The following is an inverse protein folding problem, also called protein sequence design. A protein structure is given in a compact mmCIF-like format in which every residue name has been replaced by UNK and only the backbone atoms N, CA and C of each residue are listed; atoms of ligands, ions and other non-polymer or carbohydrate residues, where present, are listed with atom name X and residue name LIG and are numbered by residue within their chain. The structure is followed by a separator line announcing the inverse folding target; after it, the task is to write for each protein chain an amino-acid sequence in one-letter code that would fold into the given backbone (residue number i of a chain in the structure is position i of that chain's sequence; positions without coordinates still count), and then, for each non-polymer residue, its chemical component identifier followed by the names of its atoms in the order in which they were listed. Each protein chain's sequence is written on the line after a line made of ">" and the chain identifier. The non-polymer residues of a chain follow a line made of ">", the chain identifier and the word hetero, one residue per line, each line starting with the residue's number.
data_IF_391048432482
#
_entry.id   IF_391048432482
#
_cell.length_a   1.000
_cell.length_b   1.000
_cell.length_c   1.000
_cell.angle_alpha   90.00
_cell.angle_beta   90.00
_cell.angle_gamma   90.00
#
_symmetry.space_group_name_H-M   'P 1'
#
loop_
_entity.id
_entity.type
_entity.pdbx_description
1 polymer ?
#
# COMPACT_ATOMS: atom_id res chain seq x y z
N UNK A 1 -7.15 16.48 6.07
CA UNK A 1 -6.96 16.39 5.41
C UNK A 1 -6.41 14.83 5.15
N UNK A 2 -6.77 14.05 4.28
CA UNK A 2 -6.54 12.75 4.35
C UNK A 2 -5.96 12.23 3.58
N UNK A 3 -4.99 11.10 3.24
CA UNK A 3 -4.10 10.66 2.33
C UNK A 3 -5.51 9.81 1.32
N UNK A 4 -5.08 9.84 0.07
CA UNK A 4 -5.71 9.00 -0.68
C UNK A 4 -5.65 7.59 -1.00
N UNK A 5 -6.75 6.89 -0.97
CA UNK A 5 -6.56 5.61 -1.20
C UNK A 5 -5.83 4.81 -2.10
N UNK A 6 -5.78 5.49 -3.35
CA UNK A 6 -4.75 4.65 -4.25
C UNK A 6 -2.73 5.07 -3.74
N UNK A 7 -2.90 6.43 -3.02
CA UNK A 7 -1.25 6.47 -2.60
C UNK A 7 -0.91 5.98 -1.81
N UNK A 8 -1.58 5.69 -0.23
CA UNK A 8 -1.07 5.01 0.38
C UNK A 8 -1.17 3.00 -0.19
N UNK A 9 -1.53 2.74 -1.13
CA UNK A 9 -1.88 1.26 -1.72
C UNK A 9 -0.79 1.76 -2.51
N UNK A 10 -0.40 2.45 -3.27
CA UNK A 10 1.00 2.76 -3.94
C UNK A 10 1.98 2.22 -2.86
N UNK A 11 2.24 3.28 -1.64
CA UNK A 11 3.41 3.08 -0.89
C UNK A 11 3.32 1.36 -0.30
N UNK A 12 2.47 0.93 -0.10
CA UNK A 12 2.47 -0.25 0.51
C UNK A 12 2.74 -1.54 -0.25
N UNK A 13 2.32 -1.32 -2.20
CA UNK A 13 3.39 -1.84 -3.10
C UNK A 13 4.52 -1.41 -3.33
N UNK A 14 5.15 -0.42 -3.21
CA UNK A 14 6.49 -0.46 -2.98
C UNK A 14 7.12 -1.05 -1.77
N UNK A 15 6.60 -0.70 -0.78
CA UNK A 15 7.04 -1.37 0.43
C UNK A 15 7.20 -3.09 0.15
N UNK A 16 5.88 -3.32 -0.29
CA UNK A 16 5.96 -5.11 -0.97
C UNK A 16 7.26 -5.33 -2.06
N UNK A 17 7.23 -4.64 -2.83
CA UNK A 17 8.86 -4.52 -3.57
C UNK A 17 9.80 -5.29 -3.17
N UNK A 18 9.72 -3.75 -1.81
CA UNK A 18 11.61 -4.03 -1.20
C UNK A 18 11.49 -5.17 -0.28
N UNK A 19 10.11 -5.45 0.11
CA UNK A 19 10.52 -6.72 1.08
C UNK A 19 10.42 -7.88 0.32
N UNK A 20 10.09 -7.94 -0.77
CA UNK A 20 10.56 -9.36 -2.27
C UNK A 20 12.00 -9.31 -2.64
N UNK A 21 12.57 -8.22 -2.67
CA UNK A 21 13.84 -8.14 -3.11
C UNK A 21 14.53 -8.84 -2.29
N UNK A 22 14.20 -8.36 -1.03
CA UNK A 22 15.12 -9.57 0.09
C UNK A 22 15.14 -11.25 0.21
N UNK A 23 13.90 -11.23 -0.08
CA UNK A 23 13.34 -12.40 -0.14
C UNK A 23 14.05 -13.64 0.09
N UNK A 24 15.37 -13.62 -0.75
CA UNK A 24 15.98 -14.80 -1.18
C UNK A 24 17.45 -14.47 -0.07
N UNK A 25 17.42 -13.74 0.44
CA UNK A 25 18.56 -13.57 1.36
C UNK A 25 19.70 -12.78 0.45
N UNK A 26 19.33 -12.64 -1.01
CA UNK A 26 20.35 -11.88 -1.69
C UNK A 26 19.48 -11.06 -2.47
N UNK A 27 19.89 -9.34 -2.28
CA UNK A 27 19.27 -8.32 -2.92
C UNK A 27 19.21 -8.66 -4.42
N UNK A 28 17.85 -8.55 -5.22
CA UNK A 28 17.61 -8.78 -6.57
C UNK A 28 16.75 -7.90 -6.68
N UNK A 29 17.17 -7.01 -7.22
CA UNK A 29 16.58 -5.42 -7.97
C UNK A 29 15.61 -5.89 -8.62
N UNK A 30 14.45 -5.68 -8.20
CA UNK A 30 13.13 -6.23 -9.21
C UNK A 30 12.59 -4.93 -9.94
N UNK A 31 12.52 -4.58 -11.30
CA UNK A 31 11.54 -3.57 -11.81
C UNK A 31 10.42 -3.55 -11.06
N UNK A 32 10.16 -1.96 -10.37
CA UNK A 32 9.20 -1.52 -9.70
C UNK A 32 8.12 -1.13 -11.06
N UNK A 33 7.21 -2.57 -11.57
CA UNK A 33 6.21 -2.73 -12.73
C UNK A 33 4.65 -2.66 -12.46
N UNK A 34 4.61 -2.08 -13.45
CA UNK A 34 2.81 -2.28 -13.74
C UNK A 34 2.79 -3.68 -13.83
N UNK A 35 3.27 -4.26 -14.53
CA UNK A 35 3.43 -5.90 -14.90
C UNK A 35 3.76 -6.79 -14.17
N UNK A 36 4.54 -6.14 -12.88
CA UNK A 36 4.93 -7.05 -11.57
C UNK A 36 4.31 -7.18 -10.11
N UNK A 37 3.59 -5.58 -10.48
CA UNK A 37 2.92 -5.73 -9.01
C UNK A 37 1.35 -4.76 -9.47
N UNK A 38 1.12 -4.70 -10.66
CA UNK A 38 -0.59 -4.90 -10.67
C UNK A 38 -1.55 -5.33 -9.95
N UNK A 39 -1.64 -6.22 -9.42
CA UNK A 39 -2.28 -6.96 -8.77
C UNK A 39 -2.10 -7.04 -7.65
N UNK A 40 -0.70 -6.92 -7.19
CA UNK A 40 -0.82 -6.49 -5.51
C UNK A 40 -1.15 -5.20 -5.16
N UNK A 41 -0.79 -4.27 -5.93
CA UNK A 41 -2.05 -2.84 -5.72
C UNK A 41 -3.15 -2.83 -5.74
N UNK A 42 -3.63 -3.41 -6.66
CA UNK A 42 -5.49 -3.88 -6.88
C UNK A 42 -5.77 -4.66 -5.55
N UNK A 43 -4.58 -5.08 -4.52
CA UNK A 43 -5.29 -6.15 -3.46
C UNK A 43 -4.99 -5.33 -1.93
N UNK A 44 -4.35 -4.18 -2.74
CA UNK A 44 -3.94 -3.39 -1.68
C UNK A 44 -5.27 -2.05 -1.69
N UNK A 45 -5.70 -1.80 -2.63
CA UNK A 45 -7.03 -1.26 -2.64
C UNK A 45 -7.68 -1.97 -2.66
N UNK A 46 -8.27 -2.87 -2.72
CA UNK A 46 -9.18 -4.00 -2.13
C UNK A 46 -9.54 -3.85 -0.61
N UNK A 47 -8.39 -4.67 -0.64
CA UNK A 47 -8.02 -4.43 1.26
C UNK A 47 -8.39 -2.81 2.27
N UNK A 48 -8.23 -2.04 1.74
CA UNK A 48 -8.19 -0.53 1.83
C UNK A 48 -9.84 -0.17 1.73
N UNK A 49 -10.13 -0.85 0.61
CA UNK A 49 -12.09 -0.75 0.65
C UNK A 49 -12.58 -1.27 1.42
N UNK A 50 -12.19 -3.12 1.85
CA UNK A 50 -12.72 -3.02 3.23
C UNK A 50 -12.90 -2.49 4.51
N UNK A 51 -11.63 -2.19 4.69
CA UNK A 51 -11.68 -1.76 5.91
C UNK A 51 -12.31 -0.44 5.92
N UNK A 52 -12.28 0.73 5.36
CA UNK A 52 -13.25 1.26 5.01
C UNK A 52 -14.35 1.38 5.38
N UNK A 53 -15.19 -0.02 4.86
CA UNK A 53 -16.58 -0.17 4.79
C UNK A 53 -16.90 -0.89 6.40
N UNK A 54 -15.86 -1.79 6.39
CA UNK A 54 -16.01 -2.24 8.47
C UNK A 54 -15.90 -1.40 9.45
N UNK A 55 -14.71 -0.22 9.07
CA UNK A 55 -15.06 1.17 10.23
C UNK A 55 -14.28 2.25 9.64
N UNK A 56 -15.54 2.83 9.04
CA UNK A 56 -15.06 4.23 8.00
C UNK A 56 -14.87 5.05 8.93
N UNK A 57 -15.15 5.22 10.27
CA UNK A 57 -14.58 6.01 11.88
C UNK A 57 -13.08 5.96 11.48
N UNK A 58 -12.54 4.59 11.94
CA UNK A 58 -11.48 4.12 12.30
C UNK A 58 -10.49 4.85 11.04
N UNK A 59 -11.08 3.78 9.92
CA UNK A 59 -10.64 4.15 8.73
C UNK A 59 -10.04 6.01 8.18
N UNK A 60 -10.90 6.85 8.41
CA UNK A 60 -10.67 7.98 8.11
C UNK A 60 -9.45 8.57 9.73
N UNK A 61 -9.77 8.56 10.75
CA UNK A 61 -8.81 8.55 11.34
C UNK A 61 -7.22 8.08 10.91
N UNK A 62 -7.38 6.44 10.90
CA UNK A 62 -6.00 6.13 9.86
C UNK A 62 -5.48 6.98 8.90
N UNK A 63 -5.73 7.23 8.43
CA UNK A 63 -5.77 8.02 7.08
C UNK A 63 -5.32 9.68 7.33
N UNK A 64 -6.22 10.14 8.06
CA UNK A 64 -5.36 11.38 8.27
C UNK A 64 -4.66 11.32 9.31
N UNK A 65 -4.33 10.47 10.33
CA UNK A 65 -2.93 10.37 10.69
C UNK A 65 -1.79 9.95 10.05
N UNK A 66 -1.61 9.16 8.97
CA UNK A 66 -1.19 9.08 8.06
C UNK A 66 -0.46 10.59 7.26
N UNK A 67 -1.69 11.30 7.03
CA UNK A 67 -1.20 12.61 6.26
C UNK A 67 -0.76 13.26 7.34
N UNK A 68 -0.85 13.60 8.30
CA UNK A 68 -0.19 14.27 9.41
C UNK A 68 1.36 14.06 9.56
N UNK A 69 1.76 13.01 9.39
CA UNK A 69 2.73 12.25 10.04
C UNK A 69 3.79 12.12 8.55
N UNK A 70 2.71 12.27 7.21
CA UNK A 70 4.07 12.37 5.97
C UNK A 70 4.50 13.69 6.09
#
# INVERSE_FOLDING_TARGET
>A
REVPIPMVALVATALYASLREWRTGDLQTTEFSTTTYFDVYRNHISTLEVIRNDRESAFHKMMAAIYAQA
#
